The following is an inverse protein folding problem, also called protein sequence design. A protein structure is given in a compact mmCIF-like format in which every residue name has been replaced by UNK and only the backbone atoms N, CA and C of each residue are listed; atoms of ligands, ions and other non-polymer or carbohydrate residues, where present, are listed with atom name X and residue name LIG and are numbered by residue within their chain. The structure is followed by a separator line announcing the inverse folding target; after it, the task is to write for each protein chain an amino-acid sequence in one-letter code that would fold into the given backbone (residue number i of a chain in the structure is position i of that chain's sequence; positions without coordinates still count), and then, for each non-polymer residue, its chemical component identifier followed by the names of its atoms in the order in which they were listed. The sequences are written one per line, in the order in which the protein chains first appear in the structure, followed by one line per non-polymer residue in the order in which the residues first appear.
data_IF_029733516678
#
_entry.id   IF_029733516678
#
_cell.length_a   1.000
_cell.length_b   1.000
_cell.length_c   1.000
_cell.angle_alpha   90.00
_cell.angle_beta   90.00
_cell.angle_gamma   90.00
#
_symmetry.space_group_name_H-M   'P 1'
#
loop_
_entity.id
_entity.type
_entity.pdbx_description
1 polymer ?
#
# COMPACT_ATOMS: atom_id res chain seq x y z
N UNK A 1 -11.11 34.04 -1.48
CA UNK A 1 -10.07 32.83 -1.55
C UNK A 1 -10.04 32.33 -0.42
N UNK A 2 -10.27 30.64 0.14
CA UNK A 2 -9.74 30.18 1.32
C UNK A 2 -8.84 28.98 0.85
N UNK A 3 -7.77 29.27 0.32
CA UNK A 3 -6.30 29.00 0.33
C UNK A 3 -5.88 29.41 1.85
N UNK A 4 -6.39 28.51 3.13
CA UNK A 4 -5.80 28.32 4.19
C UNK A 4 -6.69 26.88 5.25
N UNK A 5 -6.14 26.33 4.38
CA UNK A 5 -6.22 24.90 5.56
C UNK A 5 -5.06 24.55 5.46
N UNK A 6 -3.65 25.05 6.08
CA UNK A 6 -2.48 24.12 6.57
C UNK A 6 -3.11 22.98 7.37
N UNK A 7 -3.46 22.12 6.72
CA UNK A 7 -3.88 20.54 7.52
C UNK A 7 -2.29 19.78 8.29
N UNK A 8 -2.44 19.82 9.37
CA UNK A 8 -1.64 18.95 9.90
C UNK A 8 -1.35 18.03 9.12
N UNK A 9 -0.01 17.44 9.00
CA UNK A 9 0.49 16.43 8.45
C UNK A 9 0.17 15.30 9.45
N UNK A 10 -0.63 14.40 8.57
CA UNK A 10 -1.40 13.27 9.71
C UNK A 10 0.43 12.21 9.56
N UNK A 11 0.49 11.47 10.29
CA UNK A 11 1.60 10.46 10.85
C UNK A 11 0.99 9.45 11.14
N UNK A 12 1.57 8.19 11.35
CA UNK A 12 1.39 7.17 11.25
C UNK A 12 2.51 6.32 11.53
N UNK A 13 2.59 5.79 13.27
CA UNK A 13 3.49 5.29 13.80
C UNK A 13 3.10 3.73 13.86
N UNK A 14 4.42 2.84 13.59
CA UNK A 14 4.17 1.38 13.75
C UNK A 14 5.09 1.35 14.48
N UNK A 15 5.05 0.56 15.55
CA UNK A 15 5.20 0.12 16.78
C UNK A 15 5.22 -1.53 16.97
N UNK A 16 6.70 -1.92 17.25
CA UNK A 16 6.34 -3.73 17.61
C UNK A 16 5.99 -3.77 18.93
N UNK A 17 5.19 -4.50 19.44
CA UNK A 17 5.01 -4.72 20.84
C UNK A 17 5.89 -5.27 21.20
N UNK A 18 6.80 -6.66 21.02
CA UNK A 18 7.94 -6.68 21.83
C UNK A 18 9.30 -5.60 21.84
N UNK A 19 9.46 -4.94 21.05
CA UNK A 19 10.45 -4.12 21.38
C UNK A 19 10.08 -2.40 21.20
N UNK A 20 9.79 -1.90 21.68
CA UNK A 20 9.99 -0.22 21.83
C UNK A 20 10.67 0.34 21.40
N UNK A 21 11.96 0.33 20.86
CA UNK A 21 12.42 1.27 20.16
C UNK A 21 12.68 0.85 18.30
N UNK A 22 11.52 0.03 17.92
CA UNK A 22 11.15 -0.45 16.35
C UNK A 22 10.20 0.65 15.73
N UNK A 23 9.69 1.58 17.13
CA UNK A 23 8.72 2.14 16.29
C UNK A 23 9.58 3.35 15.32
N UNK A 24 8.27 3.07 13.84
CA UNK A 24 8.87 3.61 12.53
C UNK A 24 7.46 5.12 12.04
N UNK A 25 8.10 5.65 11.93
CA UNK A 25 6.91 6.83 11.49
C UNK A 25 6.73 7.22 10.29
N UNK A 26 5.53 7.32 9.71
CA UNK A 26 5.51 7.51 8.78
C UNK A 26 4.44 8.74 8.49
N UNK A 27 5.46 9.46 7.56
CA UNK A 27 4.09 10.76 6.93
C UNK A 27 3.84 10.48 5.62
N UNK A 28 2.22 10.66 6.00
CA UNK A 28 1.27 10.92 4.94
C UNK A 28 1.18 12.02 3.78
N UNK A 29 1.52 11.46 3.15
CA UNK A 29 1.63 12.78 1.74
C UNK A 29 0.26 12.97 1.25
N UNK A 30 -0.08 11.60 0.41
CA UNK A 30 -1.35 11.84 0.16
C UNK A 30 -2.28 10.68 0.23
N UNK A 31 -3.28 10.67 0.10
CA UNK A 31 -4.61 9.37 0.10
C UNK A 31 -5.01 9.06 -0.95
N UNK A 32 -4.93 8.14 -1.87
CA UNK A 32 -6.28 8.09 -2.87
C UNK A 32 -7.08 6.75 -2.44
N UNK A 33 -8.42 7.31 -1.50
CA UNK A 33 -9.03 6.80 -1.51
C UNK A 33 -10.21 5.43 -2.35
N UNK A 34 -9.92 4.35 -1.28
CA UNK A 34 -11.15 3.50 -2.42
C UNK A 34 -12.03 3.80 -3.21
N UNK A 35 -12.58 3.50 -4.28
CA UNK A 35 -13.17 3.99 -5.65
C UNK A 35 -14.00 2.22 -6.13
N UNK A 36 -14.59 2.09 -5.96
CA UNK A 36 -15.74 0.74 -6.41
C UNK A 36 -15.18 0.86 -8.18
N UNK A 37 -14.98 1.51 -8.94
CA UNK A 37 -14.31 1.90 -9.80
C UNK A 37 -13.03 1.04 -9.93
N UNK A 38 -12.22 2.05 -8.93
CA UNK A 38 -11.07 1.47 -9.35
C UNK A 38 -10.87 0.53 -8.72
N UNK A 39 -11.38 -0.44 -7.31
CA UNK A 39 -11.33 -1.69 -7.01
C UNK A 39 -9.68 -2.17 -5.88
N UNK A 40 -9.12 -0.37 -5.47
CA UNK A 40 -8.31 -0.07 -4.67
C UNK A 40 -7.89 1.06 -4.09
N UNK A 41 -7.26 1.16 -3.09
CA UNK A 41 -6.90 2.50 -2.28
C UNK A 41 -5.50 2.55 -1.93
N UNK A 42 -4.93 3.55 -2.53
CA UNK A 42 -3.49 4.01 -2.13
C UNK A 42 -3.43 4.97 -1.18
N UNK A 43 -1.91 4.83 -0.82
CA UNK A 43 -1.33 5.92 0.26
C UNK A 43 -0.34 6.32 -0.29
N UNK A 44 0.52 7.55 -0.82
CA UNK A 44 1.86 7.70 -0.71
C UNK A 44 1.81 8.55 0.68
N UNK A 45 3.21 8.08 1.47
CA UNK A 45 3.81 8.09 2.25
C UNK A 45 5.53 8.59 2.27
N UNK A 46 6.04 9.41 3.25
CA UNK A 46 7.30 9.38 3.51
C UNK A 46 8.10 8.63 4.37
N UNK A 47 8.71 8.22 4.68
CA UNK A 47 9.58 7.46 5.83
C UNK A 47 10.36 8.56 7.05
N UNK A 48 10.32 8.12 8.05
CA UNK A 48 11.81 8.58 8.47
C UNK A 48 13.15 9.18 7.74
N UNK A 49 13.62 8.28 6.65
CA UNK A 49 14.51 8.24 5.94
C UNK A 49 14.55 9.24 4.96
N UNK A 50 13.33 9.64 4.72
CA UNK A 50 13.06 10.54 4.01
C UNK A 50 12.46 10.13 2.35
N UNK A 51 12.70 8.41 2.41
CA UNK A 51 12.15 7.87 1.35
C UNK A 51 10.26 8.11 1.06
N UNK A 52 10.23 8.19 -0.34
CA UNK A 52 8.78 8.18 -0.89
C UNK A 52 8.46 6.69 -1.51
N UNK A 53 6.97 6.46 -0.98
CA UNK A 53 6.85 4.93 -1.06
C UNK A 53 5.22 5.22 -1.47
N UNK A 54 4.61 4.72 -2.71
CA UNK A 54 3.53 4.38 -2.90
C UNK A 54 3.40 2.90 -2.22
N UNK A 55 2.01 2.94 -1.53
CA UNK A 55 1.80 1.85 -1.36
C UNK A 55 0.16 1.45 -1.54
N UNK A 56 -0.14 0.57 -2.33
CA UNK A 56 -1.69 -0.04 -2.85
C UNK A 56 -1.99 -1.12 -2.34
N UNK A 57 -3.57 -0.95 -1.75
CA UNK A 57 -4.14 -2.89 -2.03
C UNK A 57 -5.58 -2.61 -2.52
N UNK A 58 -5.48 -3.83 -3.10
CA UNK A 58 -6.80 -3.89 -3.82
C UNK A 58 -7.42 -5.08 -4.41
N UNK A 59 -8.06 -5.43 -4.99
CA UNK A 59 -8.58 -6.82 -5.70
C UNK A 59 -7.11 -6.89 -7.07
N UNK A 60 -7.10 -8.49 -6.65
CA UNK A 60 -6.65 -9.10 -7.72
C UNK A 60 -6.30 -8.85 -8.96
N UNK A 61 -7.63 -8.73 -9.70
CA UNK A 61 -7.83 -8.28 -11.19
C UNK A 61 -7.35 -6.59 -11.82
N UNK A 62 -7.20 -5.85 -10.54
CA UNK A 62 -6.80 -4.38 -10.88
C UNK A 62 -5.40 -4.45 -10.41
N UNK A 63 -4.83 -5.17 -9.38
CA UNK A 63 -3.39 -5.12 -8.84
C UNK A 63 -2.26 -5.86 -9.63
N UNK A 64 -2.75 -6.73 -10.46
CA UNK A 64 -1.52 -7.57 -11.03
C UNK A 64 -1.29 -6.97 -12.25
N UNK A 65 -2.03 -6.34 -12.94
CA UNK A 65 -1.88 -5.48 -14.66
C UNK A 65 -1.00 -4.73 -14.03
N UNK A 66 -0.77 -4.28 -13.14
CA UNK A 66 0.14 -2.59 -12.41
C UNK A 66 1.67 -3.32 -12.22
N UNK A 67 1.52 -4.26 -11.64
CA UNK A 67 2.99 -4.89 -11.42
C UNK A 67 3.84 -4.94 -12.65
N UNK A 68 5.57 -4.44 -11.99
CA UNK A 68 6.44 -4.61 -13.25
C UNK A 68 6.28 -5.89 -13.71
N UNK A 69 6.79 -6.32 -14.82
CA UNK A 69 7.00 -6.91 -15.62
C UNK A 69 8.30 -8.17 -15.49
N UNK A 70 9.09 -7.09 -14.47
CA UNK A 70 10.63 -7.31 -13.92
C UNK A 70 10.41 -7.92 -12.58
N UNK A 71 11.44 -9.68 -12.65
CA UNK A 71 11.10 -9.73 -11.18
C UNK A 71 9.41 -10.91 -10.65
N UNK A 72 9.26 -11.30 -11.35
CA UNK A 72 7.65 -12.10 -11.61
C UNK A 72 8.02 -13.27 -11.19
N UNK A 73 9.02 -14.48 -10.74
CA UNK A 73 8.61 -15.59 -10.08
C UNK A 73 8.19 -15.65 -8.92
N UNK A 74 7.51 -14.79 -8.13
CA UNK A 74 6.67 -15.39 -7.41
C UNK A 74 4.56 -14.91 -7.83
N UNK A 75 4.90 -14.20 -8.48
CA UNK A 75 3.13 -13.80 -9.47
C UNK A 75 2.80 -15.23 -9.94
N UNK A 76 3.24 -16.44 -10.04
CA UNK A 76 2.21 -17.43 -10.54
C UNK A 76 1.55 -18.21 -9.42
N UNK A 77 2.75 -18.28 -7.99
CA UNK A 77 2.85 -18.53 -6.68
C UNK A 77 2.05 -17.83 -6.41
N UNK A 78 1.98 -16.59 -6.06
CA UNK A 78 0.74 -16.12 -5.62
C UNK A 78 -0.84 -16.32 -5.93
N UNK A 79 -0.63 -16.08 -7.44
CA UNK A 79 -2.33 -16.56 -7.72
C UNK A 79 -2.75 -17.88 -7.49
N UNK A 80 -2.20 -18.91 -7.52
CA UNK A 80 -2.31 -20.06 -6.63
C UNK A 80 -2.61 -20.26 -5.60
N UNK A 81 -2.21 -19.30 -4.23
CA UNK A 81 -2.29 -19.52 -3.12
C UNK A 81 -3.78 -18.15 -2.74
N UNK A 82 -4.03 -17.45 -4.10
CA UNK A 82 -5.52 -16.32 -4.31
C UNK A 82 -6.48 -17.43 -4.47
N UNK A 83 -6.60 -18.11 -5.41
CA UNK A 83 -7.76 -19.38 -5.63
C UNK A 83 -7.74 -19.96 -4.87
N UNK A 84 -6.61 -21.20 -4.50
CA UNK A 84 -6.79 -21.69 -2.70
C UNK A 84 -7.78 -21.06 -1.82
N UNK A 85 -7.38 -19.52 -1.05
CA UNK A 85 -7.72 -18.90 -0.37
C UNK A 85 -8.90 -18.36 -0.76
N UNK A 86 -9.88 -18.47 -1.90
CA UNK A 86 -10.86 -17.87 -2.36
C UNK A 86 -11.83 -18.97 -2.14
N UNK A 87 -11.74 -20.39 -2.62
CA UNK A 87 -12.09 -21.74 -2.61
C UNK A 87 -12.16 -21.62 -1.10
N UNK A 88 -11.49 -21.19 -0.21
CA UNK A 88 -11.95 -21.55 1.61
C UNK A 88 -12.62 -20.50 1.87
N UNK A 89 -13.39 -19.51 1.25
CA UNK A 89 -14.04 -18.64 1.11
C UNK A 89 -13.18 -17.11 2.09
N UNK A 90 -12.41 -17.23 2.00
CA UNK A 90 -11.34 -15.65 2.56
C UNK A 90 -11.61 -14.79 1.64
N UNK A 91 -11.77 -13.53 2.39
CA UNK A 91 -11.43 -12.02 1.42
C UNK A 91 -9.88 -11.80 1.42
N UNK A 92 -9.47 -11.64 0.00
CA UNK A 92 -8.21 -11.55 -0.21
C UNK A 92 -8.16 -10.05 -0.86
N UNK A 93 -6.77 -9.30 -0.58
CA UNK A 93 -6.40 -8.03 -1.24
C UNK A 93 -4.67 -8.43 -1.59
N UNK A 94 -4.47 -7.84 -2.25
CA UNK A 94 -3.21 -7.83 -3.22
C UNK A 94 -2.71 -6.32 -2.65
N UNK A 95 -1.69 -6.46 -1.76
CA UNK A 95 -0.80 -5.79 -1.25
C UNK A 95 0.45 -5.42 -2.17
N UNK A 96 0.77 -4.32 -2.97
CA UNK A 96 2.07 -4.10 -3.59
C UNK A 96 2.38 -2.53 -3.28
N UNK A 97 3.60 -2.42 -3.74
CA UNK A 97 4.35 -1.05 -3.17
C UNK A 97 5.08 -0.84 -4.33
N UNK A 98 5.34 0.54 -4.42
CA UNK A 98 6.72 1.21 -5.17
C UNK A 98 7.41 2.60 -4.59
N UNK A 99 8.83 2.83 -4.87
CA UNK A 99 9.80 3.66 -4.01
C UNK A 99 9.52 4.52 -5.30
N UNK A 100 8.98 5.94 -5.15
CA UNK A 100 8.95 7.12 -6.04
C UNK A 100 10.59 7.46 -5.73
N UNK A 101 11.49 7.14 -7.14
CA UNK A 101 12.59 8.35 -7.43
C UNK A 101 12.07 9.85 -7.20
N UNK A 102 12.30 10.98 -7.06
CA UNK A 102 12.68 12.29 -7.73
C UNK A 102 13.35 12.58 -8.59
#
# INVERSE_FOLDING_TARGET
DPMSSSQSPVYVILCSEHLFSLCREYKILSILEFNSTRKRMSVIVQTGEGKILLLSKGADSVMFPLLARTGNDVEEKTREHIHDYADAGLRILILAYREILM
#
